data_IF_561764425417
#
_entry.id   IF_561764425417
#
_cell.length_a   1.000
_cell.length_b   1.000
_cell.length_c   1.000
_cell.angle_alpha   90.00
_cell.angle_beta   90.00
_cell.angle_gamma   90.00
#
_symmetry.space_group_name_H-M   'P 1'
#
loop_
_entity.id
_entity.type
_entity.pdbx_description
1 polymer ?
#
# COMPACT_ATOMS: atom_id res chain seq x y z
N UNK A 1 0.99 50.90 56.72
CA UNK A 1 -0.31 51.08 55.46
C UNK A 1 -0.40 52.18 54.29
N UNK A 2 -0.29 52.01 53.14
CA UNK A 2 -0.74 51.00 52.60
C UNK A 2 0.04 50.58 50.87
N UNK A 3 0.36 49.88 50.30
CA UNK A 3 1.29 49.91 48.85
C UNK A 3 0.06 50.23 48.20
N UNK A 4 0.37 50.60 47.12
CA UNK A 4 -0.84 50.53 45.72
C UNK A 4 0.38 50.02 44.48
N UNK A 5 0.21 49.59 44.19
CA UNK A 5 0.04 48.33 43.05
C UNK A 5 0.07 48.96 41.65
N UNK A 6 1.66 48.45 41.09
CA UNK A 6 2.01 48.66 39.80
C UNK A 6 0.80 47.72 38.78
N UNK A 7 0.33 49.39 37.55
CA UNK A 7 -0.42 48.37 36.61
C UNK A 7 0.85 48.50 35.51
N UNK A 8 0.93 47.45 34.78
CA UNK A 8 2.22 46.62 33.71
C UNK A 8 0.78 47.01 32.54
N UNK A 9 0.94 47.69 31.42
CA UNK A 9 0.45 47.61 30.64
C UNK A 9 1.41 46.92 29.50
N UNK A 10 0.52 45.72 28.82
CA UNK A 10 1.04 45.70 27.34
C UNK A 10 0.06 45.54 26.41
N UNK A 11 0.48 46.54 25.64
CA UNK A 11 -0.42 46.35 24.24
C UNK A 11 1.14 46.32 23.54
N UNK A 12 1.16 44.69 22.28
CA UNK A 12 2.03 45.48 21.09
C UNK A 12 1.57 44.71 20.62
N UNK A 13 0.50 44.75 19.52
CA UNK A 13 0.45 44.43 17.99
C UNK A 13 1.38 44.23 17.26
N UNK A 14 1.62 43.10 16.37
CA UNK A 14 2.47 42.63 15.58
C UNK A 14 1.63 41.63 14.77
N UNK A 15 1.32 42.63 12.90
CA UNK A 15 0.54 41.96 12.30
C UNK A 15 1.21 41.01 11.17
N UNK A 16 0.94 39.60 10.87
CA UNK A 16 0.57 38.76 9.53
C UNK A 16 2.01 38.51 8.94
N UNK A 17 1.90 36.76 8.81
CA UNK A 17 0.99 36.94 7.08
C UNK A 17 0.19 35.90 7.33
N UNK A 18 -1.07 35.67 6.25
CA UNK A 18 -1.62 34.70 5.71
C UNK A 18 -1.25 33.12 4.79
N UNK A 19 -1.06 32.60 4.91
CA UNK A 19 -1.29 31.08 3.69
C UNK A 19 -2.16 30.53 4.00
N UNK A 20 -3.31 29.72 3.53
CA UNK A 20 -3.97 28.83 2.64
C UNK A 20 -4.08 27.66 3.63
N UNK A 21 -5.12 26.94 3.46
CA UNK A 21 -5.36 25.69 3.65
C UNK A 21 -4.58 24.50 3.62
N UNK A 22 -5.78 24.36 5.21
CA UNK A 22 -6.15 22.71 5.63
C UNK A 22 -7.57 22.85 5.96
N UNK A 23 -8.44 22.34 5.15
CA UNK A 23 -9.88 21.90 5.31
C UNK A 23 -9.89 21.22 6.98
N UNK A 24 -9.57 20.85 8.23
CA UNK A 24 -9.57 20.07 9.26
C UNK A 24 -11.32 20.40 9.73
N UNK A 25 -12.10 19.18 8.94
CA UNK A 25 -13.20 19.37 8.74
C UNK A 25 -13.72 18.64 10.25
N UNK A 26 -13.79 19.50 11.07
CA UNK A 26 -14.48 18.86 12.80
C UNK A 26 -15.68 18.30 11.79
N UNK A 27 -15.79 16.61 11.64
CA UNK A 27 -17.08 16.43 11.35
C UNK A 27 -17.36 15.28 12.64
N UNK A 28 -17.78 15.85 12.95
CA UNK A 28 -19.05 14.80 14.41
C UNK A 28 -19.40 14.16 13.30
N UNK A 29 -19.52 12.10 13.96
CA UNK A 29 -19.63 11.39 13.19
C UNK A 29 -21.12 11.25 13.16
N UNK A 30 -21.77 11.13 11.84
CA UNK A 30 -23.09 10.25 11.44
C UNK A 30 -23.11 9.54 11.82
N UNK A 31 -24.22 9.24 12.61
CA UNK A 31 -24.58 7.47 12.82
C UNK A 31 -25.47 6.99 12.26
N UNK A 32 -26.41 7.82 11.35
CA UNK A 32 -27.07 6.74 10.26
C UNK A 32 -26.40 6.54 8.92
N UNK A 33 -24.88 7.28 8.79
CA UNK A 33 -24.19 6.44 7.48
C UNK A 33 -22.97 5.31 8.21
N UNK A 34 -22.33 4.85 7.31
CA UNK A 34 -21.48 4.03 7.40
C UNK A 34 -20.54 4.41 8.90
N UNK A 35 -19.75 4.00 9.84
CA UNK A 35 -18.89 4.77 11.07
C UNK A 35 -17.75 4.94 10.11
N UNK A 36 -17.49 3.60 9.34
CA UNK A 36 -16.00 3.83 8.71
C UNK A 36 -15.78 4.81 7.97
N UNK A 37 -16.80 4.58 7.04
CA UNK A 37 -16.17 5.50 5.60
C UNK A 37 -17.11 6.60 5.47
N UNK A 38 -18.23 6.89 6.01
CA UNK A 38 -19.12 8.16 6.46
C UNK A 38 -19.58 8.66 5.09
N UNK A 39 -19.62 7.82 4.01
CA UNK A 39 -20.06 7.93 2.49
C UNK A 39 -21.42 7.62 2.43
N UNK A 40 -22.58 8.21 2.20
CA UNK A 40 -23.67 7.61 0.71
C UNK A 40 -23.54 6.50 0.14
N UNK A 41 -23.45 5.01 0.38
CA UNK A 41 -23.10 3.68 -0.30
C UNK A 41 -24.05 3.41 -0.55
N UNK A 42 -24.77 2.77 -2.01
CA UNK A 42 -25.71 1.74 -2.63
C UNK A 42 -25.93 0.26 -1.55
N UNK A 43 -24.42 0.15 -0.79
CA UNK A 43 -24.09 -1.03 -0.52
C UNK A 43 -25.07 -1.19 1.34
N UNK A 44 -25.56 -2.19 0.81
CA UNK A 44 -26.45 -2.31 2.38
C UNK A 44 -25.68 -1.97 3.96
N UNK A 45 -26.43 -1.19 4.86
CA UNK A 45 -25.75 -0.75 6.14
C UNK A 45 -26.44 -2.22 6.97
N UNK A 46 -25.53 -2.88 7.69
CA UNK A 46 -25.88 -3.76 8.53
C UNK A 46 -25.63 -3.08 9.83
N UNK A 47 -26.88 -3.33 10.85
CA UNK A 47 -26.94 -2.78 12.21
C UNK A 47 -27.02 -3.92 13.16
N UNK A 48 -25.90 -4.54 14.22
CA UNK A 48 -25.81 -5.63 14.91
C UNK A 48 -27.69 -5.13 15.99
N UNK A 49 -27.94 -4.18 16.21
CA UNK A 49 -28.58 -4.21 16.77
C UNK A 49 -30.06 -4.25 16.14
N UNK A 50 -30.16 -4.22 14.91
CA UNK A 50 -31.50 -5.08 13.97
C UNK A 50 -31.34 -6.38 13.70
N UNK A 51 -30.53 -7.30 13.89
CA UNK A 51 -30.23 -8.48 13.88
C UNK A 51 -31.43 -9.49 15.43
N UNK A 52 -32.60 -9.94 14.98
CA UNK A 52 -33.28 -10.35 15.79
C UNK A 52 -33.03 -11.64 16.70
N UNK A 53 -31.95 -11.45 17.04
CA UNK A 53 -31.71 -12.59 18.59
C UNK A 53 -31.38 -11.45 20.20
N UNK A 54 -30.85 -12.31 21.02
CA UNK A 54 -30.38 -11.87 22.01
C UNK A 54 -29.12 -11.54 22.71
N UNK A 55 -28.32 -11.29 21.37
CA UNK A 55 -26.80 -11.12 20.96
C UNK A 55 -26.45 -9.45 20.55
N UNK A 56 -27.93 -8.58 20.34
CA UNK A 56 -27.25 -7.20 19.74
C UNK A 56 -25.80 -6.56 20.14
N UNK A 57 -25.49 -6.63 21.25
CA UNK A 57 -24.47 -6.31 22.18
C UNK A 57 -22.89 -7.17 21.95
N UNK A 58 -23.21 -8.30 21.13
CA UNK A 58 -21.99 -9.09 20.71
C UNK A 58 -21.05 -8.55 19.46
N UNK A 59 -21.66 -8.38 18.37
CA UNK A 59 -21.05 -7.67 17.13
C UNK A 59 -20.31 -6.15 17.91
N UNK A 60 -20.96 -5.74 18.51
CA UNK A 60 -20.64 -4.32 18.70
C UNK A 60 -19.39 -4.72 19.92
N UNK A 61 -19.50 -5.28 20.77
CA UNK A 61 -18.49 -6.00 21.90
C UNK A 61 -16.94 -6.43 20.66
N UNK A 62 -17.49 -7.14 19.76
CA UNK A 62 -16.24 -8.20 19.25
C UNK A 62 -15.41 -6.71 18.04
N UNK A 63 -16.57 -5.96 17.99
CA UNK A 63 -15.71 -4.76 17.29
C UNK A 63 -14.53 -3.72 18.04
N UNK A 64 -15.78 -3.20 19.00
CA UNK A 64 -14.58 -2.35 19.73
C UNK A 64 -13.17 -2.72 20.46
N UNK A 65 -13.63 -4.01 20.87
CA UNK A 65 -12.37 -4.88 21.51
C UNK A 65 -11.35 -4.89 20.21
N UNK A 66 -11.89 -4.99 18.63
CA UNK A 66 -10.70 -5.35 18.22
C UNK A 66 -10.24 -4.23 17.78
N UNK A 67 -10.74 -2.72 17.25
CA UNK A 67 -10.07 -1.93 17.40
C UNK A 67 -9.53 -1.17 18.59
N UNK A 68 -9.79 -1.67 19.81
CA UNK A 68 -9.12 -1.05 20.86
C UNK A 68 -7.42 -1.51 20.60
N UNK A 69 -7.57 -2.92 19.92
CA UNK A 69 -6.37 -3.84 19.92
C UNK A 69 -5.46 -3.40 18.68
N UNK A 70 -6.34 -3.00 17.79
CA UNK A 70 -5.82 -1.94 16.45
C UNK A 70 -5.30 -0.46 16.73
N UNK A 71 -5.95 0.11 18.04
CA UNK A 71 -4.92 1.30 18.10
C UNK A 71 -3.84 0.99 18.99
N UNK A 72 -3.28 0.17 19.74
CA UNK A 72 -2.57 -0.20 20.53
C UNK A 72 -1.50 -0.74 19.50
N UNK A 73 -1.71 -1.34 18.41
CA UNK A 73 -0.64 -1.99 18.12
C UNK A 73 -0.20 -0.65 16.68
N UNK A 74 -1.46 0.45 16.58
CA UNK A 74 -0.73 1.52 15.93
C UNK A 74 -1.19 1.29 14.23
N UNK A 75 -2.10 0.16 14.18
CA UNK A 75 -2.30 -0.03 12.93
C UNK A 75 -3.55 0.60 12.55
N UNK A 76 -4.08 1.10 12.84
CA UNK A 76 -5.46 2.12 12.74
C UNK A 76 -5.39 3.09 11.45
N UNK A 77 -5.72 3.29 10.39
CA UNK A 77 -6.02 3.89 9.62
C UNK A 77 -5.98 5.55 10.09
N UNK A 78 -4.89 6.32 9.35
CA UNK A 78 -5.31 7.64 9.84
C UNK A 78 -6.35 8.83 9.80
N UNK A 79 -7.45 8.06 9.08
CA UNK A 79 -8.64 9.27 8.87
C UNK A 79 -9.37 8.38 9.94
N UNK A 80 -9.23 7.36 10.49
CA UNK A 80 -10.23 6.74 11.82
C UNK A 80 -9.76 7.12 12.81
N UNK A 81 -10.52 7.82 13.69
CA UNK A 81 -10.18 8.04 14.91
C UNK A 81 -11.45 7.94 16.14
N UNK A 82 -10.29 6.73 17.10
CA UNK A 82 -11.32 6.18 17.89
C UNK A 82 -11.97 7.22 19.00
N UNK A 83 -11.33 8.62 19.61
CA UNK A 83 -11.96 9.48 20.39
C UNK A 83 -13.07 9.91 19.70
N UNK A 84 -13.65 9.86 18.58
CA UNK A 84 -14.86 10.70 18.16
C UNK A 84 -15.86 9.22 18.02
N UNK A 85 -15.17 8.09 18.61
CA UNK A 85 -16.27 6.98 18.50
C UNK A 85 -16.40 6.58 20.05
N UNK A 86 -15.88 7.56 21.10
CA UNK A 86 -16.10 7.04 22.18
C UNK A 86 -16.60 8.61 23.05
N UNK A 87 -18.26 8.66 23.37
CA UNK A 87 -18.25 9.46 24.02
C UNK A 87 -17.87 9.71 25.87
N UNK A 88 -16.99 8.35 26.01
CA UNK A 88 -16.48 8.53 27.22
C UNK A 88 -16.69 7.46 28.27
N UNK A 89 -18.06 6.59 27.45
CA UNK A 89 -19.02 5.33 28.13
C UNK A 89 -18.21 4.20 27.40
N UNK A 90 -17.11 4.34 26.93
CA UNK A 90 -16.11 3.09 26.50
C UNK A 90 -16.78 3.13 24.41
N UNK A 91 -16.38 2.38 23.83
CA UNK A 91 -16.75 2.44 22.21
C UNK A 91 -17.74 1.66 21.91
N UNK A 92 -17.68 0.54 23.33
CA UNK A 92 -18.99 -0.52 22.73
C UNK A 92 -19.74 0.14 23.26
N UNK A 93 -19.85 0.87 24.20
CA UNK A 93 -21.80 1.47 24.81
C UNK A 93 -21.68 2.53 24.00
N UNK A 94 -20.83 3.32 23.08
CA UNK A 94 -21.36 4.67 22.30
C UNK A 94 -21.96 3.67 21.05
N UNK A 95 -21.30 2.87 20.54
CA UNK A 95 -21.82 1.93 19.15
C UNK A 95 -23.05 1.68 19.53
N UNK A 96 -23.33 0.97 20.61
CA UNK A 96 -24.94 0.02 21.16
C UNK A 96 -26.19 1.72 21.36
N UNK A 97 -25.77 2.67 21.97
CA UNK A 97 -26.14 3.93 21.99
C UNK A 97 -26.93 4.26 21.21
N UNK A 98 -25.54 4.82 20.18
CA UNK A 98 -26.19 5.45 18.97
C UNK A 98 -26.43 4.30 17.65
N UNK A 99 -27.15 3.23 17.96
CA UNK A 99 -27.24 2.16 17.36
C UNK A 99 -26.21 1.93 15.51
N UNK A 100 -25.16 1.94 16.24
CA UNK A 100 -23.97 2.57 14.65
C UNK A 100 -24.50 0.91 13.79
N UNK A 101 -24.02 1.80 12.51
CA UNK A 101 -24.06 0.91 11.42
C UNK A 101 -23.01 1.18 10.77
N UNK A 102 -22.60 0.04 9.93
CA UNK A 102 -21.45 -0.08 8.98
C UNK A 102 -21.40 -1.10 7.75
N UNK A 103 -21.55 -1.20 6.32
CA UNK A 103 -20.79 -2.00 5.59
C UNK A 103 -20.45 -3.19 5.70
N UNK A 104 -20.53 -4.13 5.15
CA UNK A 104 -20.12 -5.49 5.95
C UNK A 104 -18.50 -5.39 4.93
N UNK A 105 -18.25 -4.80 4.09
CA UNK A 105 -16.88 -4.89 3.30
C UNK A 105 -16.08 -3.48 4.40
N UNK A 106 -16.15 -2.73 4.61
CA UNK A 106 -15.90 -1.73 5.99
C UNK A 106 -15.43 -2.46 7.38
N UNK A 107 -16.78 -3.07 7.76
CA UNK A 107 -16.54 -4.30 8.61
C UNK A 107 -15.48 -5.28 8.47
N UNK A 108 -15.45 -5.59 7.39
CA UNK A 108 -14.18 -6.67 7.43
C UNK A 108 -12.61 -6.34 7.35
N UNK A 109 -12.33 -4.78 7.30
CA UNK A 109 -10.96 -4.73 7.66
C UNK A 109 -11.00 -4.37 9.34
N UNK A 110 -11.62 -5.01 9.68
CA UNK A 110 -11.25 -4.55 11.45
C UNK A 110 -11.54 -6.11 12.47
N UNK A 111 -11.84 -7.00 11.35
CA UNK A 111 -12.83 -8.00 11.93
C UNK A 111 -11.22 -8.75 12.80
N UNK A 112 -11.05 -10.25 13.67
CA UNK A 112 -10.25 -10.44 14.55
C UNK A 112 -9.19 -11.29 13.28
N UNK A 113 -9.34 -11.70 12.05
CA UNK A 113 -8.43 -12.23 11.06
C UNK A 113 -7.59 -11.38 10.85
N UNK A 114 -8.23 -10.31 10.72
CA UNK A 114 -7.44 -8.76 10.13
C UNK A 114 -6.21 -8.47 11.27
N UNK A 115 -6.93 -8.21 12.80
CA UNK A 115 -6.12 -8.08 13.93
C UNK A 115 -5.42 -9.44 13.95
N UNK A 116 -5.29 -10.66 13.63
CA UNK A 116 -4.32 -11.21 14.08
C UNK A 116 -3.00 -11.08 13.07
N UNK A 117 -3.53 -11.04 11.90
CA UNK A 117 -2.52 -10.22 10.46
C UNK A 117 -1.72 -9.51 11.02
N UNK A 118 -2.15 -8.60 11.44
CA UNK A 118 -1.53 -6.99 12.51
C UNK A 118 -0.87 -7.18 13.16
N UNK A 119 -1.23 -8.09 14.03
CA UNK A 119 -0.17 -8.33 15.31
C UNK A 119 0.78 -9.07 14.91
N UNK A 120 1.16 -10.09 13.64
CA UNK A 120 1.59 -10.44 13.42
C UNK A 120 2.86 -10.32 12.15
N UNK A 121 2.40 -8.66 11.79
CA UNK A 121 3.01 -7.74 11.14
C UNK A 121 3.76 -6.69 12.33
N UNK A 122 3.52 -6.65 13.31
CA UNK A 122 4.15 -6.03 14.46
C UNK A 122 4.87 -6.63 15.50
N UNK A 123 4.89 -8.44 15.54
CA UNK A 123 5.62 -9.13 16.40
C UNK A 123 6.94 -9.07 15.16
N UNK A 124 7.27 -9.50 14.26
CA UNK A 124 8.24 -9.50 13.46
C UNK A 124 9.23 -8.29 13.95
N UNK A 125 8.75 -6.99 13.96
CA UNK A 125 9.43 -6.05 14.34
C UNK A 125 10.39 -6.17 15.80
N UNK A 126 9.81 -6.76 16.91
CA UNK A 126 10.36 -7.06 18.36
C UNK A 126 10.83 -8.17 18.42
N UNK A 127 10.85 -8.95 17.63
CA UNK A 127 11.44 -10.52 18.68
C UNK A 127 13.18 -10.49 17.59
N UNK A 128 13.98 -9.62 17.90
CA UNK A 128 15.34 -10.40 18.23
C UNK A 128 16.34 -9.20 19.44
N UNK A 129 16.45 -9.87 20.13
CA UNK A 129 17.67 -10.18 21.36
C UNK A 129 18.90 -9.52 20.95
N UNK A 130 18.92 -7.78 20.64
CA UNK A 130 20.20 -7.18 20.70
C UNK A 130 21.58 -7.38 20.03
N UNK A 131 20.86 -8.31 18.61
CA UNK A 131 21.97 -7.78 17.77
C UNK A 131 21.57 -8.06 16.20
N UNK A 132 21.89 -7.83 15.75
CA UNK A 132 21.55 -7.11 14.41
C UNK A 132 21.85 -8.20 13.61
N UNK A 133 21.35 -9.45 13.65
CA UNK A 133 21.45 -10.83 12.83
C UNK A 133 20.40 -10.28 11.48
N UNK A 134 21.08 -9.76 10.91
CA UNK A 134 20.72 -9.62 9.28
C UNK A 134 20.90 -11.81 8.28
N UNK A 135 19.09 -11.64 7.81
CA UNK A 135 19.15 -13.08 6.87
C UNK A 135 18.29 -13.80 8.10
N UNK A 136 17.15 -13.42 7.54
CA UNK A 136 15.94 -14.18 6.04
C UNK A 136 15.92 -15.65 6.81
N UNK A 137 14.38 -15.67 6.47
CA UNK A 137 14.03 -16.99 6.09
C UNK A 137 12.48 -16.49 5.77
N UNK A 138 12.51 -17.68 4.34
CA UNK A 138 11.44 -16.99 3.21
C UNK A 138 10.31 -17.39 3.82
N UNK A 139 9.25 -16.44 4.01
CA UNK A 139 7.69 -16.67 3.91
C UNK A 139 7.99 -16.81 2.30
N UNK A 140 7.58 -18.09 2.15
CA UNK A 140 6.42 -18.30 0.99
C UNK A 140 5.34 -17.34 1.37
N UNK A 141 4.95 -16.99 0.46
CA UNK A 141 3.57 -16.44 0.51
C UNK A 141 3.08 -16.28 -0.84
N UNK A 142 1.96 -17.30 -1.34
CA UNK A 142 1.71 -17.12 -2.47
C UNK A 142 0.45 -16.18 -3.14
N UNK A 143 0.72 -15.17 -2.34
CA UNK A 143 -0.21 -13.66 -2.96
C UNK A 143 -0.33 -12.21 -2.35
N UNK A 144 0.54 -11.90 -3.36
CA UNK A 144 1.29 -10.23 -2.71
C UNK A 144 0.10 -9.66 -2.26
N UNK A 145 1.12 -8.88 -0.50
CA UNK A 145 0.73 -7.42 -0.40
C UNK A 145 1.87 -7.19 0.52
N UNK A 146 2.45 -6.39 0.46
CA UNK A 146 4.13 -5.46 0.68
C UNK A 146 3.54 -4.28 0.92
N UNK A 147 3.93 -3.72 2.75
CA UNK A 147 4.82 -2.24 2.61
C UNK A 147 5.64 -2.38 3.57
N UNK A 148 6.76 -2.00 2.99
CA UNK A 148 7.98 -1.74 3.96
C UNK A 148 9.14 -2.97 3.90
N UNK A 149 10.26 -2.73 3.48
CA UNK A 149 11.44 -1.40 2.94
C UNK A 149 12.00 -2.06 1.80
N UNK A 150 11.67 -0.82 1.22
CA UNK A 150 12.29 -0.83 -0.28
C UNK A 150 13.82 -0.72 -0.20
N UNK A 151 14.49 -2.01 -1.01
CA UNK A 151 15.82 -1.47 -1.52
C UNK A 151 15.90 -1.49 -2.69
N UNK A 152 16.45 -0.37 -3.27
CA UNK A 152 15.72 0.85 -4.78
C UNK A 152 15.98 -0.30 -5.38
N UNK A 153 16.30 -1.56 -5.88
CA UNK A 153 16.48 -2.61 -6.52
C UNK A 153 15.04 -3.23 -6.94
N UNK A 154 14.67 -3.24 -5.71
CA UNK A 154 13.11 -3.88 -5.78
C UNK A 154 11.95 -3.03 -6.95
N UNK A 155 12.85 -1.94 -7.19
CA UNK A 155 11.55 -1.51 -8.21
C UNK A 155 11.95 -0.53 -8.95
N UNK A 156 13.23 -0.87 -9.47
CA UNK A 156 13.90 -0.59 -10.95
C UNK A 156 13.74 -1.41 -12.02
N UNK A 157 12.83 -0.98 -12.65
CA UNK A 157 13.02 -1.88 -14.44
C UNK A 157 13.77 -2.24 -14.75
N UNK A 158 14.44 -3.65 -14.73
CA UNK A 158 15.45 -4.09 -15.45
C UNK A 158 15.79 -3.21 -17.20
N UNK A 159 14.61 -3.45 -17.53
CA UNK A 159 15.35 -2.72 -18.98
C UNK A 159 15.33 -1.25 -19.11
N UNK A 160 15.05 -0.69 -18.26
CA UNK A 160 14.96 1.02 -18.85
C UNK A 160 15.54 1.89 -17.13
N UNK A 161 15.70 1.00 -16.45
CA UNK A 161 15.99 1.60 -14.75
C UNK A 161 15.79 2.34 -14.30
N UNK A 162 14.65 2.55 -14.71
CA UNK A 162 13.34 3.40 -13.90
C UNK A 162 12.84 3.41 -13.01
N UNK A 163 12.23 4.21 -12.00
CA UNK A 163 11.85 3.83 -10.33
C UNK A 163 10.45 3.95 -10.28
N UNK A 164 9.55 4.13 -11.65
CA UNK A 164 8.22 4.37 -11.69
C UNK A 164 7.12 4.16 -10.48
N UNK A 165 7.23 4.47 -9.46
CA UNK A 165 6.44 4.33 -8.02
C UNK A 165 4.61 3.77 -8.83
N UNK A 166 4.41 4.21 -9.43
CA UNK A 166 2.89 4.03 -10.09
C UNK A 166 2.87 3.18 -11.14
N UNK A 167 3.56 2.55 -11.80
CA UNK A 167 3.68 1.15 -12.63
C UNK A 167 4.08 0.15 -12.26
N UNK A 168 2.99 -1.01 -11.65
CA UNK A 168 3.46 -2.15 -10.98
C UNK A 168 4.50 -3.24 -12.06
N UNK A 169 5.42 -3.13 -11.71
CA UNK A 169 6.52 -4.00 -12.49
C UNK A 169 5.99 -5.74 -11.52
N UNK A 170 6.57 -5.77 -12.81
CA UNK A 170 6.38 -7.48 -12.77
C UNK A 170 7.92 -7.92 -12.44
N UNK A 171 7.79 -9.78 -12.37
CA UNK A 171 9.14 -9.93 -11.39
C UNK A 171 9.44 -11.80 -12.64
N UNK A 172 10.70 -11.59 -13.11
CA UNK A 172 11.03 -12.77 -13.56
C UNK A 172 10.65 -13.96 -13.22
N UNK A 173 9.84 -14.81 -13.42
CA UNK A 173 9.98 -16.01 -12.44
C UNK A 173 9.76 -17.63 -13.54
N UNK A 174 10.24 -17.09 -14.43
CA UNK A 174 10.42 -18.54 -15.90
C UNK A 174 11.65 -18.49 -16.38
N UNK A 175 12.20 -19.21 -16.85
CA UNK A 175 13.47 -19.46 -17.92
C UNK A 175 13.13 -18.84 -18.78
N UNK A 176 11.99 -19.34 -19.74
CA UNK A 176 11.23 -18.85 -20.99
C UNK A 176 11.17 -17.58 -21.06
N UNK A 177 11.24 -16.57 -20.15
CA UNK A 177 11.20 -14.96 -20.63
C UNK A 177 12.88 -14.67 -20.67
N UNK A 178 13.66 -15.18 -19.82
CA UNK A 178 15.27 -15.30 -20.26
C UNK A 178 15.90 -15.18 -21.18
N UNK A 179 15.34 -16.84 -21.76
CA UNK A 179 15.61 -17.55 -23.14
C UNK A 179 15.56 -15.84 -24.39
N UNK A 180 13.75 -15.55 -24.36
CA UNK A 180 13.39 -14.79 -25.06
C UNK A 180 14.21 -13.51 -25.50
N UNK A 181 14.23 -12.54 -23.86
CA UNK A 181 15.13 -11.86 -23.74
C UNK A 181 16.48 -11.85 -24.12
N UNK A 182 17.15 -12.84 -24.00
CA UNK A 182 18.47 -12.78 -24.65
C UNK A 182 18.36 -13.03 -26.02
N UNK A 183 17.82 -13.72 -26.85
CA UNK A 183 17.98 -14.17 -27.69
C UNK A 183 17.62 -12.23 -28.72
N UNK A 184 16.58 -11.80 -28.11
CA UNK A 184 16.10 -10.56 -28.68
C UNK A 184 17.12 -9.67 -28.20
N UNK A 185 17.88 -9.45 -27.11
CA UNK A 185 19.04 -8.56 -26.91
C UNK A 185 20.40 -9.00 -27.71
N UNK A 186 20.32 -10.22 -28.43
CA UNK A 186 21.29 -11.03 -29.01
C UNK A 186 21.13 -10.37 -30.76
N UNK A 187 20.01 -10.27 -31.00
CA UNK A 187 19.34 -10.23 -31.90
C UNK A 187 19.78 -8.44 -32.74
N UNK A 188 19.06 -7.69 -31.73
CA UNK A 188 19.36 -6.29 -31.38
C UNK A 188 20.23 -5.69 -31.40
N UNK A 189 21.61 -6.25 -31.00
CA UNK A 189 23.08 -6.15 -30.66
C UNK A 189 22.83 -4.95 -29.74
N UNK A 190 22.22 -5.31 -28.13
CA UNK A 190 21.96 -4.43 -27.34
C UNK A 190 22.56 -4.42 -26.29
N UNK A 191 24.39 -4.24 -25.98
CA UNK A 191 24.95 -4.78 -25.26
C UNK A 191 25.23 -4.30 -23.91
N UNK A 192 23.87 -3.06 -24.01
CA UNK A 192 23.34 -2.78 -22.48
C UNK A 192 23.01 -3.75 -22.15
N UNK A 193 21.90 -4.56 -22.39
CA UNK A 193 20.98 -5.39 -22.38
C UNK A 193 22.11 -6.88 -21.98
N UNK A 194 22.84 -6.95 -22.78
CA UNK A 194 23.86 -8.28 -22.90
C UNK A 194 24.45 -8.43 -21.40
N UNK A 195 25.31 -6.88 -21.26
CA UNK A 195 25.76 -6.83 -19.93
C UNK A 195 25.12 -6.85 -18.62
N UNK A 196 24.09 -6.50 -18.50
CA UNK A 196 22.87 -6.99 -17.69
C UNK A 196 22.50 -8.24 -17.45
N UNK A 197 22.33 -9.25 -18.51
CA UNK A 197 22.51 -10.63 -18.36
C UNK A 197 23.64 -11.23 -17.94
N UNK A 198 24.71 -10.50 -17.94
CA UNK A 198 26.23 -11.82 -17.78
C UNK A 198 26.35 -11.77 -16.10
N UNK A 199 25.83 -10.77 -15.86
CA UNK A 199 25.98 -11.22 -14.48
C UNK A 199 24.90 -12.51 -13.85
N UNK A 200 23.81 -13.19 -14.77
CA UNK A 200 23.32 -14.49 -14.27
C UNK A 200 21.98 -14.07 -15.26
N UNK A 201 21.09 -15.20 -15.23
CA UNK A 201 19.50 -14.86 -15.66
C UNK A 201 18.72 -14.14 -15.01
N UNK A 202 17.44 -13.87 -15.87
CA UNK A 202 16.29 -12.90 -14.77
C UNK A 202 15.97 -12.96 -14.01
N UNK A 203 15.88 -14.33 -13.33
CA UNK A 203 15.38 -15.01 -12.11
C UNK A 203 16.28 -15.13 -11.51
N UNK A 204 17.77 -15.80 -11.35
CA UNK A 204 18.56 -15.27 -10.82
C UNK A 204 18.94 -14.68 -10.04
N UNK A 205 18.63 -13.18 -11.25
CA UNK A 205 18.89 -11.69 -10.84
C UNK A 205 17.81 -11.16 -9.68
N UNK A 206 16.22 -12.07 -9.54
CA UNK A 206 15.27 -11.14 -8.95
C UNK A 206 14.86 -9.99 -10.19
N UNK A 207 14.99 -10.29 -11.58
CA UNK A 207 14.96 -9.18 -12.26
C UNK A 207 13.58 -8.61 -12.42
N UNK A 208 12.78 -7.50 -11.98
CA UNK A 208 11.50 -6.69 -11.90
C UNK A 208 11.87 -5.85 -13.28
N UNK A 209 10.60 -6.15 -13.92
CA UNK A 209 10.27 -5.02 -15.23
C UNK A 209 9.01 -4.38 -15.68
N UNK A 210 8.79 -3.21 -16.05
CA UNK A 210 7.23 -3.19 -16.53
C UNK A 210 6.75 -4.07 -18.13
N UNK A 211 5.77 -4.69 -18.35
CA UNK A 211 5.16 -4.97 -19.17
C UNK A 211 5.30 -4.19 -20.59
N UNK A 212 5.07 -3.03 -20.50
CA UNK A 212 5.29 -2.17 -21.22
C UNK A 212 6.85 -2.35 -22.07
N UNK A 213 7.67 -2.17 -21.24
CA UNK A 213 9.46 -2.53 -21.54
C UNK A 213 9.66 -3.54 -21.97
N UNK A 214 9.15 -5.02 -21.89
CA UNK A 214 9.18 -6.50 -22.33
C UNK A 214 8.39 -6.13 -23.92
N UNK A 215 7.49 -6.02 -23.65
CA UNK A 215 6.39 -5.63 -25.34
C UNK A 215 7.23 -5.16 -26.45
N UNK A 216 8.15 -3.69 -26.11
CA UNK A 216 8.76 -2.80 -26.21
C UNK A 216 10.08 -3.79 -26.71
N UNK A 217 10.25 -4.39 -26.17
CA UNK A 217 11.86 -4.83 -26.70
C UNK A 217 11.41 -6.46 -27.45
N UNK A 218 10.21 -6.41 -27.34
CA UNK A 218 9.87 -8.21 -28.35
C UNK A 218 9.48 -7.25 -29.96
N UNK A 219 8.79 -6.58 -29.66
CA UNK A 219 8.61 -5.39 -31.02
C UNK A 219 9.78 -4.69 -31.70
N UNK A 220 10.34 -4.37 -30.80
CA UNK A 220 12.01 -3.81 -31.10
C UNK A 220 12.63 -4.81 -31.90
N UNK A 221 12.86 -6.44 -31.48
CA UNK A 221 13.47 -7.30 -32.11
C UNK A 221 12.42 -7.73 -33.51
N UNK A 222 11.55 -7.82 -33.11
CA UNK A 222 10.58 -8.54 -34.22
C UNK A 222 10.97 -7.51 -35.87
N UNK A 223 11.19 -5.68 -36.02
CA UNK A 223 11.10 -4.77 -36.38
C UNK A 223 12.42 -5.24 -37.14
N UNK A 224 13.73 -5.68 -36.85
CA UNK A 224 14.98 -6.02 -37.04
C UNK A 224 15.12 -7.27 -38.07
N UNK A 225 14.64 -8.39 -37.33
CA UNK A 225 14.06 -9.36 -37.95
C UNK A 225 13.51 -9.30 -39.52
N UNK A 226 12.89 -8.23 -40.15
CA UNK A 226 11.86 -8.33 -41.12
C UNK A 226 13.28 -7.07 -42.12
N UNK A 227 13.83 -6.42 -40.92
CA UNK A 227 14.86 -5.87 -42.11
C UNK A 227 16.13 -6.54 -42.54
N UNK A 228 15.56 -7.14 -41.65
CA UNK A 228 17.40 -8.66 -41.95
C UNK A 228 16.93 -9.70 -43.22
N UNK A 229 15.80 -9.67 -43.14
CA UNK A 229 15.20 -10.55 -44.92
C UNK A 229 14.91 -9.92 -45.48
N UNK A 230 15.43 -8.58 -45.93
CA UNK A 230 15.34 -7.37 -47.05
C UNK A 230 16.98 -7.67 -47.66
N UNK A 231 17.65 -8.08 -46.92
CA UNK A 231 19.37 -7.70 -47.47
C UNK A 231 19.64 -9.16 -47.82
N UNK A 232 19.10 -10.59 -47.57
CA UNK A 232 19.18 -11.84 -48.09
C UNK A 232 18.17 -12.17 -49.66
N UNK A 233 18.09 -11.43 -50.43
CA UNK A 233 17.83 -11.91 -51.66
C UNK A 233 18.89 -11.99 -52.44
N UNK A 234 19.51 -13.20 -52.68
CA UNK A 234 20.53 -13.64 -53.96
C UNK A 234 19.99 -12.82 -54.84
N UNK A 235 20.75 -11.93 -55.19
CA UNK A 235 20.83 -11.10 -56.75
C UNK A 235 21.27 -12.42 -57.92
N UNK A 236 19.89 -12.77 -58.48
CA UNK A 236 19.99 -13.68 -59.06
C UNK A 236 20.25 -13.47 -60.58
N UNK A 237 21.80 -13.14 -61.23
CA UNK A 237 22.80 -12.57 -61.86
C UNK A 237 22.28 -13.87 -63.08
N UNK A 238 21.45 -14.23 -63.88
CA UNK A 238 21.53 -15.02 -64.95
C UNK A 238 21.79 -14.04 -66.20
N UNK A 239 22.97 -13.88 -66.37
CA UNK A 239 23.02 -14.02 -68.44
C UNK A 239 22.76 -12.65 -68.81
#
# INVERSE_FOLDING_TARGET
MSNKSFQLIDTFDEQVPTSSKIGGHDQNVDWFKCIFCQTDSLDTLQCPASARQNDTSAGYKTLSENLEQFNEINSLPSWLDLNKLNDGSGIQNTLIKSNAKWHKKCRLKFNTTELKRAQKRQHRYISDDGQASLLQEARKSTRLSLPCKIGLKDYVCFFCDSIEEDEMLREAATYGIDNRVRECAQKLQDTALLAKLSAGDLVAQEAKYHVKCLIYLYRKASRVANDDESLNQPRNCNS
#
